data_IF_185995444644
#
_entry.id   IF_185995444644
#
_cell.length_a   1.000
_cell.length_b   1.000
_cell.length_c   1.000
_cell.angle_alpha   90.00
_cell.angle_beta   90.00
_cell.angle_gamma   90.00
#
_symmetry.space_group_name_H-M   'P 1'
#
loop_
_entity.id
_entity.type
_entity.pdbx_description
1 polymer ?
#
# COMPACT_ATOMS: atom_id res chain seq x y z
N UNK A 1 50.15 -5.74 130.79
CA UNK A 1 49.25 -4.35 130.74
C UNK A 1 48.40 -4.80 130.15
N UNK A 2 47.01 -5.06 129.87
CA UNK A 2 45.91 -5.08 128.42
C UNK A 2 45.70 -3.54 128.48
N UNK A 3 45.53 -3.68 126.91
CA UNK A 3 43.91 -3.43 126.41
C UNK A 3 44.04 -3.27 124.97
N UNK A 4 43.05 -4.08 124.08
CA UNK A 4 42.06 -3.49 122.99
C UNK A 4 42.33 -2.51 121.76
N UNK A 5 42.29 -3.17 120.96
CA UNK A 5 40.81 -3.94 120.06
C UNK A 5 40.46 -2.75 119.68
N UNK A 6 40.35 -2.24 118.29
CA UNK A 6 38.77 -2.24 117.69
C UNK A 6 39.28 -1.31 116.45
N UNK A 7 38.91 -1.46 115.16
CA UNK A 7 38.06 -0.54 114.21
C UNK A 7 38.76 0.71 113.24
N UNK A 8 39.21 -0.18 111.99
CA UNK A 8 38.69 0.42 110.60
C UNK A 8 38.37 2.00 110.72
N UNK A 9 39.08 2.32 109.97
CA UNK A 9 38.48 3.12 108.71
C UNK A 9 39.74 3.53 107.71
N UNK A 10 40.33 2.90 106.85
CA UNK A 10 41.19 4.09 105.83
C UNK A 10 40.26 4.98 104.92
N UNK A 11 40.73 6.38 105.39
CA UNK A 11 40.15 6.85 103.82
C UNK A 11 40.88 8.05 103.93
N UNK A 12 42.17 8.12 103.18
CA UNK A 12 42.71 9.39 102.43
C UNK A 12 42.62 8.70 100.74
N UNK A 13 42.30 9.48 99.33
CA UNK A 13 42.05 10.08 98.85
C UNK A 13 43.11 10.01 97.78
N UNK A 14 42.09 10.34 96.62
CA UNK A 14 42.52 10.72 95.45
C UNK A 14 42.01 10.75 94.35
N UNK A 15 40.70 11.36 94.39
CA UNK A 15 40.52 12.53 93.83
C UNK A 15 40.81 11.96 92.10
N UNK A 16 39.71 11.42 91.20
CA UNK A 16 39.98 12.20 89.50
C UNK A 16 38.92 12.29 88.46
N UNK A 17 38.02 12.92 88.34
CA UNK A 17 37.37 13.23 87.29
C UNK A 17 36.65 11.82 86.00
N UNK A 18 35.52 12.43 85.34
CA UNK A 18 34.53 11.77 84.70
C UNK A 18 35.33 11.56 83.46
N UNK A 19 35.37 10.04 82.88
CA UNK A 19 35.34 9.47 81.51
C UNK A 19 34.18 9.96 80.99
N UNK A 20 34.22 11.23 79.85
CA UNK A 20 33.87 11.50 78.12
C UNK A 20 34.29 10.00 77.30
N UNK A 21 32.80 9.32 77.46
CA UNK A 21 33.04 8.58 75.91
C UNK A 21 33.12 9.16 75.05
N UNK A 22 34.24 9.45 73.92
CA UNK A 22 34.47 10.10 73.10
C UNK A 22 34.90 8.71 72.01
N UNK A 23 33.44 8.44 71.54
CA UNK A 23 33.12 8.07 70.40
C UNK A 23 34.11 8.35 69.30
N UNK A 24 35.47 7.64 69.05
CA UNK A 24 36.62 7.14 67.76
C UNK A 24 35.43 6.30 66.99
N UNK A 25 34.58 6.84 66.36
CA UNK A 25 33.95 6.66 65.62
C UNK A 25 35.32 6.84 63.92
N UNK A 26 35.72 5.79 63.96
CA UNK A 26 37.29 5.82 63.11
C UNK A 26 36.68 6.51 61.74
N UNK A 27 37.35 7.63 61.53
CA UNK A 27 37.16 8.15 60.02
C UNK A 27 37.48 7.58 58.68
N UNK A 28 38.06 6.51 59.14
CA UNK A 28 38.44 5.60 58.20
C UNK A 28 37.30 4.82 57.66
N UNK A 29 36.28 4.04 58.29
CA UNK A 29 34.89 3.79 57.80
C UNK A 29 34.14 4.69 57.19
N UNK A 30 33.81 5.62 57.83
CA UNK A 30 33.20 6.62 56.88
C UNK A 30 33.37 7.17 55.57
N UNK A 31 34.72 7.48 55.63
CA UNK A 31 35.56 8.03 54.11
C UNK A 31 35.40 6.13 53.32
N UNK A 32 35.12 5.61 53.86
CA UNK A 32 34.93 4.20 52.90
C UNK A 32 33.42 4.04 52.61
N UNK A 33 32.47 4.50 53.10
CA UNK A 33 31.04 4.57 52.67
C UNK A 33 30.44 5.98 51.50
N UNK A 34 31.23 6.51 52.09
CA UNK A 34 31.03 8.02 51.21
C UNK A 34 32.05 7.70 49.68
N UNK A 35 32.58 6.90 49.54
CA UNK A 35 33.18 6.25 48.09
C UNK A 35 32.40 5.71 47.61
N UNK A 36 31.66 4.33 48.54
CA UNK A 36 30.64 3.64 48.26
C UNK A 36 29.13 4.01 47.40
N UNK A 37 28.74 5.22 48.38
CA UNK A 37 27.88 5.94 47.95
C UNK A 37 28.17 6.50 46.67
N UNK A 38 28.96 7.40 46.56
CA UNK A 38 29.41 7.99 45.23
C UNK A 38 29.39 7.11 44.30
N UNK A 39 30.36 5.90 44.61
CA UNK A 39 30.21 4.61 43.61
C UNK A 39 28.79 4.64 42.65
N UNK A 40 27.82 4.21 43.76
CA UNK A 40 26.31 3.80 43.63
C UNK A 40 25.41 4.82 42.87
N UNK A 41 25.65 6.10 43.05
CA UNK A 41 25.42 6.97 42.48
C UNK A 41 25.59 7.31 41.03
N UNK A 42 26.83 7.75 40.60
CA UNK A 42 27.46 7.38 39.47
C UNK A 42 26.85 6.01 38.65
N UNK A 43 26.81 4.72 39.40
CA UNK A 43 26.03 3.60 38.59
C UNK A 43 24.90 3.77 38.22
N UNK A 44 23.96 4.44 39.37
CA UNK A 44 22.50 4.62 38.57
C UNK A 44 22.41 6.23 37.70
N UNK A 45 23.16 6.66 37.76
CA UNK A 45 22.96 7.74 36.99
C UNK A 45 23.44 7.15 35.12
N UNK A 46 25.12 6.13 35.38
CA UNK A 46 25.28 5.58 33.90
C UNK A 46 23.91 4.98 33.43
N UNK A 47 23.33 4.00 34.98
CA UNK A 47 22.17 3.23 34.13
C UNK A 47 20.85 3.54 33.87
N UNK A 48 20.84 4.72 34.15
CA UNK A 48 19.66 5.27 34.04
C UNK A 48 19.92 6.36 32.42
N UNK A 49 21.21 6.47 31.91
CA UNK A 49 21.30 7.39 30.65
C UNK A 49 21.25 6.18 29.46
N UNK A 50 21.85 4.56 30.02
CA UNK A 50 22.05 3.31 29.42
C UNK A 50 20.54 3.43 28.92
N UNK A 51 19.36 3.17 29.37
CA UNK A 51 18.27 2.55 29.63
C UNK A 51 17.83 3.96 28.88
N UNK A 52 17.67 5.19 29.19
CA UNK A 52 17.69 6.26 28.25
C UNK A 52 17.90 5.85 26.92
N UNK A 53 18.94 5.87 26.34
CA UNK A 53 19.39 5.57 25.65
C UNK A 53 19.10 4.09 24.55
N UNK A 54 18.54 3.12 25.10
CA UNK A 54 18.10 2.28 24.80
C UNK A 54 16.78 2.09 24.34
N UNK A 55 15.91 3.25 25.14
CA UNK A 55 14.72 3.80 25.23
C UNK A 55 14.58 4.36 24.09
N UNK A 56 15.10 5.39 24.15
CA UNK A 56 15.26 6.69 22.48
C UNK A 56 15.59 5.30 21.02
N UNK A 57 16.75 4.79 21.43
CA UNK A 57 17.22 3.72 20.19
C UNK A 57 15.26 2.70 19.69
N UNK A 58 14.64 2.37 20.68
CA UNK A 58 13.73 1.38 20.28
C UNK A 58 12.49 2.05 19.86
N UNK A 59 12.11 3.34 20.02
CA UNK A 59 11.25 4.22 19.98
C UNK A 59 11.57 4.82 19.06
N UNK A 60 12.85 5.04 18.47
CA UNK A 60 12.83 5.87 16.81
C UNK A 60 12.66 4.68 15.61
N UNK A 61 12.44 3.06 15.83
CA UNK A 61 12.23 2.40 15.16
C UNK A 61 10.28 2.48 14.45
N UNK A 62 9.55 3.10 15.86
CA UNK A 62 8.19 2.58 15.36
C UNK A 62 7.78 3.97 14.43
N UNK A 63 8.50 5.00 14.11
CA UNK A 63 8.67 6.42 13.64
C UNK A 63 8.80 6.18 12.14
N UNK A 64 9.32 4.64 11.78
CA UNK A 64 10.06 4.85 10.71
C UNK A 64 9.32 4.29 9.47
N UNK A 65 8.04 3.47 10.36
CA UNK A 65 7.18 2.86 9.43
C UNK A 65 6.11 4.40 8.69
N UNK A 66 5.77 5.15 9.34
CA UNK A 66 4.76 6.48 8.90
C UNK A 66 5.31 7.15 7.82
N UNK A 67 6.61 6.85 7.41
CA UNK A 67 7.71 7.64 6.83
C UNK A 67 7.25 7.04 5.70
N UNK A 68 7.24 5.58 5.08
CA UNK A 68 7.79 4.73 3.95
C UNK A 68 6.35 4.07 3.35
N UNK A 69 5.10 3.92 4.66
CA UNK A 69 4.10 3.11 3.70
C UNK A 69 2.90 4.06 4.01
N UNK A 70 2.02 4.13 3.36
CA UNK A 70 0.26 4.42 2.93
C UNK A 70 -0.07 4.19 3.95
N UNK A 71 -0.78 5.25 5.30
CA UNK A 71 -1.84 5.14 5.95
C UNK A 71 -2.75 3.65 5.70
N UNK A 72 -2.72 3.71 4.73
CA UNK A 72 -4.09 2.51 4.58
C UNK A 72 -3.50 0.93 4.90
N UNK A 73 -2.43 0.98 4.60
CA UNK A 73 -1.23 -0.28 4.91
C UNK A 73 -1.25 -0.54 6.35
N UNK A 74 -0.40 0.44 6.88
CA UNK A 74 -0.57 0.40 8.05
C UNK A 74 -1.35 0.28 8.93
N UNK A 75 -2.88 1.06 8.62
CA UNK A 75 -3.85 0.52 9.06
C UNK A 75 -4.51 -1.35 9.10
N UNK A 76 -4.21 -1.41 8.04
CA UNK A 76 -4.41 -2.78 7.54
C UNK A 76 -3.90 -3.86 8.32
N UNK A 77 -2.12 -3.72 8.43
CA UNK A 77 -1.42 -4.30 9.15
C UNK A 77 -1.59 -4.20 10.69
N UNK A 78 -1.50 -3.00 11.47
CA UNK A 78 -2.07 -3.03 12.59
C UNK A 78 -3.37 -3.87 13.08
N UNK A 79 -4.30 -3.89 12.27
CA UNK A 79 -5.69 -4.52 12.32
C UNK A 79 -5.39 -6.39 12.98
N UNK A 80 -4.81 -6.18 12.08
CA UNK A 80 -4.08 -7.86 11.81
C UNK A 80 -3.43 -7.98 12.35
N UNK A 81 -2.17 -7.68 12.65
CA UNK A 81 -0.78 -8.14 13.51
C UNK A 81 -1.93 -8.29 15.35
N UNK A 82 -1.91 -9.33 15.29
CA UNK A 82 -2.97 -9.68 16.95
C UNK A 82 -1.86 -9.72 18.13
N UNK A 83 -0.88 -10.14 17.62
CA UNK A 83 0.07 -9.98 18.75
C UNK A 83 1.44 -8.81 19.05
N UNK A 84 0.91 -8.03 18.26
CA UNK A 84 2.13 -6.73 18.06
C UNK A 84 3.56 -7.11 17.71
N UNK A 85 3.72 -8.22 16.78
CA UNK A 85 5.06 -8.60 17.23
C UNK A 85 5.94 -8.22 15.81
N UNK A 86 5.01 -7.00 15.12
CA UNK A 86 5.58 -6.27 13.46
C UNK A 86 5.66 -7.30 12.49
N UNK A 87 4.93 -8.54 12.72
CA UNK A 87 4.75 -9.62 11.63
C UNK A 87 3.44 -9.92 11.29
N UNK A 88 3.04 -10.78 10.19
CA UNK A 88 1.57 -11.16 10.13
C UNK A 88 2.30 -12.84 9.74
N UNK A 89 1.81 -13.64 11.00
CA UNK A 89 1.46 -14.81 11.05
C UNK A 89 0.71 -15.10 9.78
N UNK A 90 0.72 -16.36 9.15
CA UNK A 90 0.32 -17.34 8.20
C UNK A 90 -1.49 -17.38 8.44
N UNK A 91 -1.86 -17.38 9.82
CA UNK A 91 -3.02 -17.25 10.30
C UNK A 91 -3.82 -15.66 10.35
N UNK A 92 -2.55 -14.84 11.04
CA UNK A 92 -2.98 -13.40 10.56
C UNK A 92 -3.93 -12.75 8.89
N UNK A 93 -2.37 -13.13 8.50
CA UNK A 93 -2.66 -13.49 6.85
C UNK A 93 -3.69 -13.40 6.57
N UNK A 94 -4.15 -14.87 6.73
CA UNK A 94 -5.36 -15.84 5.99
C UNK A 94 -6.68 -15.04 5.71
N UNK A 95 -6.85 -14.10 6.42
CA UNK A 95 -8.20 -13.55 6.57
C UNK A 95 -7.77 -12.01 5.41
N UNK A 96 -6.55 -11.81 5.13
CA UNK A 96 -6.13 -10.56 4.14
C UNK A 96 -6.26 -11.53 2.72
N UNK A 97 -5.24 -12.84 3.24
CA UNK A 97 -5.23 -13.79 1.91
C UNK A 97 -6.32 -13.53 1.43
N UNK A 98 -7.56 -14.07 1.93
CA UNK A 98 -8.77 -14.33 1.32
C UNK A 98 -9.41 -13.16 0.70
N UNK A 99 -9.09 -11.96 0.74
CA UNK A 99 -9.54 -10.63 0.67
C UNK A 99 -8.69 -10.00 -0.44
N UNK A 100 -7.83 -10.50 -0.71
CA UNK A 100 -6.52 -10.30 -1.98
C UNK A 100 -6.57 -11.21 -2.84
N UNK A 101 -6.67 -12.36 -2.67
CA UNK A 101 -7.39 -13.71 -3.82
C UNK A 101 -8.30 -14.03 -4.02
N UNK A 102 -9.32 -13.04 -3.51
CA UNK A 102 -10.49 -13.13 -4.16
C UNK A 102 -10.12 -12.84 -6.16
N UNK A 103 -9.83 -13.66 -6.49
CA UNK A 103 -9.86 -13.27 -8.48
C UNK A 103 -10.82 -13.08 -8.80
N UNK A 104 -10.99 -11.89 -9.01
CA UNK A 104 -12.68 -11.67 -9.65
C UNK A 104 -12.46 -12.17 -10.85
N UNK A 105 -13.42 -12.77 -11.12
CA UNK A 105 -13.98 -13.20 -12.58
C UNK A 105 -14.02 -12.52 -13.36
N UNK A 106 -13.60 -12.73 -14.52
CA UNK A 106 -13.80 -11.67 -15.42
C UNK A 106 -15.77 -11.32 -15.76
N UNK A 107 -15.78 -9.70 -15.37
CA UNK A 107 -17.21 -9.55 -15.09
C UNK A 107 -17.90 -9.61 -16.60
N UNK A 108 -18.70 -11.23 -17.29
CA UNK A 108 -19.59 -10.67 -18.69
C UNK A 108 -20.62 -9.75 -18.81
N UNK A 109 -20.20 -8.62 -19.05
CA UNK A 109 -20.88 -7.78 -19.11
C UNK A 109 -22.12 -7.50 -20.12
N UNK A 110 -22.79 -8.98 -20.44
CA UNK A 110 -23.70 -9.48 -21.47
C UNK A 110 -24.99 -8.40 -21.66
N UNK A 111 -25.02 -7.86 -22.82
CA UNK A 111 -26.20 -7.42 -22.91
C UNK A 111 -27.78 -8.31 -23.80
N UNK A 112 -28.75 -8.50 -23.18
CA UNK A 112 -29.51 -9.26 -24.09
C UNK A 112 -30.20 -8.53 -25.25
N UNK A 113 -29.91 -8.93 -26.76
CA UNK A 113 -30.55 -9.07 -28.12
C UNK A 113 -31.74 -9.49 -28.06
N UNK A 114 -32.82 -8.35 -28.37
CA UNK A 114 -34.17 -8.90 -28.41
C UNK A 114 -34.33 -9.16 -29.81
N UNK A 115 -35.18 -10.00 -29.82
CA UNK A 115 -35.66 -10.50 -31.23
C UNK A 115 -36.44 -9.43 -32.29
N UNK A 116 -36.83 -8.24 -32.19
CA UNK A 116 -36.69 -6.92 -32.68
C UNK A 116 -36.12 -6.16 -32.78
N UNK A 117 -34.66 -6.05 -32.33
CA UNK A 117 -33.29 -5.52 -32.56
C UNK A 117 -32.99 -5.99 -33.47
N UNK A 118 -32.35 -4.86 -34.33
CA UNK A 118 -31.48 -4.87 -35.72
C UNK A 118 -30.08 -5.62 -34.57
N UNK A 119 -29.77 -6.49 -35.77
CA UNK A 119 -28.37 -7.52 -35.47
C UNK A 119 -27.05 -7.20 -36.00
N UNK A 120 -26.20 -6.68 -35.23
CA UNK A 120 -24.88 -6.18 -35.80
C UNK A 120 -23.80 -7.04 -35.73
N UNK A 121 -23.38 -7.96 -36.67
CA UNK A 121 -22.37 -8.71 -36.54
C UNK A 121 -20.54 -8.13 -36.55
N UNK A 122 -20.20 -7.65 -35.32
CA UNK A 122 -18.60 -7.05 -35.37
C UNK A 122 -17.72 -8.32 -35.60
N UNK A 123 -16.72 -8.07 -36.45
CA UNK A 123 -15.17 -8.94 -36.92
C UNK A 123 -14.33 -8.10 -36.37
N UNK A 124 -13.56 -9.09 -35.29
CA UNK A 124 -12.34 -8.15 -34.85
C UNK A 124 -10.97 -8.79 -35.32
N UNK A 125 -9.96 -7.80 -36.08
CA UNK A 125 -8.44 -8.17 -36.74
C UNK A 125 -7.80 -7.35 -36.11
N UNK A 126 -6.56 -8.24 -35.63
CA UNK A 126 -5.61 -7.30 -34.58
C UNK A 126 -4.35 -7.88 -35.16
N UNK A 127 -3.46 -6.38 -35.25
CA UNK A 127 -1.79 -7.07 -35.85
C UNK A 127 -1.02 -6.89 -34.83
N UNK A 128 -0.30 -8.02 -34.18
CA UNK A 128 0.50 -8.72 -33.20
C UNK A 128 1.65 -7.81 -33.25
N UNK A 129 2.32 -7.08 -32.02
CA UNK A 129 3.61 -6.24 -31.83
C UNK A 129 4.82 -6.71 -33.14
N UNK A 130 4.99 -6.04 -33.53
CA UNK A 130 6.41 -6.34 -34.30
C UNK A 130 7.58 -5.36 -33.91
N UNK A 131 8.48 -6.63 -33.08
CA UNK A 131 9.20 -6.28 -32.43
C UNK A 131 10.97 -5.49 -33.55
N UNK A 132 10.55 -5.84 -34.98
CA UNK A 132 11.81 -5.08 -35.63
C UNK A 132 11.32 -3.52 -36.09
N UNK A 133 9.71 -2.93 -35.47
CA UNK A 133 9.59 -1.36 -36.02
C UNK A 133 10.12 -0.83 -34.43
N UNK A 134 10.16 -1.48 -32.91
CA UNK A 134 10.94 -0.51 -32.31
C UNK A 134 12.01 -0.30 -32.17
N UNK A 135 12.61 1.33 -31.55
CA UNK A 135 13.50 1.72 -31.57
C UNK A 135 14.54 1.55 -30.13
N UNK A 136 13.97 0.46 -29.28
CA UNK A 136 14.67 -0.17 -28.17
C UNK A 136 15.24 -1.65 -28.17
N UNK A 137 15.95 -1.92 -28.25
CA UNK A 137 16.48 -2.89 -27.91
C UNK A 137 15.81 -3.91 -26.91
N UNK A 138 15.18 -4.66 -26.57
CA UNK A 138 15.06 -5.52 -25.98
C UNK A 138 15.83 -7.00 -25.78
N UNK A 139 16.64 -7.52 -26.48
CA UNK A 139 17.22 -8.30 -26.29
C UNK A 139 18.54 -8.15 -25.21
N UNK A 140 18.57 -7.02 -25.09
CA UNK A 140 19.48 -7.25 -23.44
C UNK A 140 19.25 -6.80 -22.07
N UNK A 141 18.11 -6.38 -21.93
CA UNK A 141 17.30 -6.51 -20.39
C UNK A 141 17.31 -7.36 -19.76
N UNK A 142 18.53 -7.98 -19.83
CA UNK A 142 18.80 -9.07 -18.62
C UNK A 142 18.94 -9.14 -17.21
N UNK A 143 17.93 -8.17 -16.58
CA UNK A 143 17.87 -8.42 -14.64
C UNK A 143 16.66 -8.82 -14.35
N UNK A 144 15.80 -9.24 -14.78
CA UNK A 144 14.68 -10.48 -14.34
C UNK A 144 14.79 -11.54 -14.65
N UNK A 145 14.47 -12.68 -14.47
CA UNK A 145 14.12 -14.01 -15.18
C UNK A 145 12.59 -14.44 -15.64
N UNK A 146 12.10 -13.21 -15.60
CA UNK A 146 10.65 -13.13 -16.38
C UNK A 146 10.62 -12.45 -17.39
N UNK A 147 10.37 -12.95 -18.77
CA UNK A 147 10.58 -11.97 -19.89
C UNK A 147 9.05 -11.28 -20.02
N UNK A 148 8.95 -9.31 -19.46
CA UNK A 148 7.71 -9.04 -19.18
C UNK A 148 7.11 -8.93 -20.36
N UNK A 149 7.79 -9.28 -21.37
CA UNK A 149 6.95 -9.00 -22.35
C UNK A 149 5.98 -10.04 -23.18
N UNK A 150 6.35 -11.42 -23.13
CA UNK A 150 6.09 -12.53 -23.02
C UNK A 150 4.87 -12.85 -23.68
N UNK A 151 3.93 -12.27 -22.72
CA UNK A 151 2.58 -12.01 -23.33
C UNK A 151 2.24 -11.45 -23.98
N UNK A 152 2.34 -9.97 -24.44
CA UNK A 152 2.25 -9.44 -25.47
C UNK A 152 3.24 -10.39 -26.89
N UNK A 153 4.17 -10.73 -26.79
CA UNK A 153 4.63 -11.56 -28.33
C UNK A 153 3.63 -12.68 -28.51
N UNK A 154 3.41 -13.75 -27.43
CA UNK A 154 2.17 -14.25 -27.66
C UNK A 154 1.01 -14.06 -28.10
N UNK A 155 0.56 -12.60 -27.32
CA UNK A 155 -0.91 -12.37 -27.90
C UNK A 155 -0.80 -12.31 -29.62
N UNK A 156 -1.40 -12.71 -30.61
CA UNK A 156 -1.36 -12.83 -31.76
C UNK A 156 -2.79 -12.69 -32.41
N UNK A 157 -3.97 -13.10 -31.76
CA UNK A 157 -5.16 -13.40 -32.50
C UNK A 157 -6.07 -12.28 -31.77
N UNK A 158 -7.39 -11.89 -31.88
CA UNK A 158 -8.35 -11.48 -31.00
C UNK A 158 -8.82 -12.38 -30.28
N UNK A 159 -9.53 -11.60 -28.97
CA UNK A 159 -9.82 -13.42 -27.95
C UNK A 159 -10.83 -13.86 -28.45
N UNK A 160 -11.98 -12.38 -28.74
CA UNK A 160 -13.20 -12.93 -29.87
C UNK A 160 -13.12 -12.49 -30.83
N UNK A 161 -12.92 -13.59 -32.12
CA UNK A 161 -13.08 -12.89 -33.27
C UNK A 161 -14.47 -11.74 -34.07
N UNK A 162 -15.09 -12.85 -33.23
CA UNK A 162 -16.96 -12.75 -33.96
C UNK A 162 -17.35 -12.69 -33.00
N UNK A 163 -18.44 -11.23 -32.78
CA UNK A 163 -19.56 -10.70 -31.47
C UNK A 163 -20.41 -9.80 -32.45
N UNK A 164 -22.06 -10.47 -31.73
CA UNK A 164 -23.53 -10.19 -32.10
C UNK A 164 -23.73 -9.01 -31.18
N UNK A 165 -23.86 -7.75 -31.70
CA UNK A 165 -24.86 -6.89 -30.71
C UNK A 165 -25.66 -6.74 -31.29
N UNK A 166 -26.77 -5.80 -30.11
CA UNK A 166 -27.94 -5.06 -31.16
C UNK A 166 -28.03 -3.33 -31.59
N UNK A 167 -28.24 -3.02 -32.75
CA UNK A 167 -27.69 -1.81 -32.54
C UNK A 167 -28.41 -0.98 -31.56
N UNK A 168 -29.18 -1.08 -30.87
CA UNK A 168 -29.76 -0.33 -29.56
C UNK A 168 -28.23 0.05 -28.58
N UNK A 169 -27.25 -1.18 -28.68
CA UNK A 169 -26.69 -1.47 -27.44
C UNK A 169 -25.22 -0.21 -28.34
N UNK A 170 -25.15 0.52 -29.65
CA UNK A 170 -24.18 1.71 -29.52
C UNK A 170 -24.82 2.76 -29.96
N UNK A 171 -26.50 2.92 -28.49
CA UNK A 171 -26.61 4.14 -28.14
C UNK A 171 -25.97 5.33 -27.88
N UNK A 172 -24.95 4.89 -26.60
CA UNK A 172 -23.69 5.72 -26.13
C UNK A 172 -22.71 6.45 -26.92
N UNK A 173 -23.06 5.96 -28.52
CA UNK A 173 -22.04 6.68 -29.04
C UNK A 173 -22.48 8.25 -29.55
N UNK A 174 -23.85 7.97 -29.57
CA UNK A 174 -24.85 9.64 -29.84
C UNK A 174 -24.62 10.43 -29.42
N UNK A 175 -24.40 12.05 -29.60
CA UNK A 175 -24.09 13.03 -28.77
C UNK A 175 -25.13 13.32 -28.00
N UNK A 176 -24.93 13.40 -26.31
CA UNK A 176 -25.90 13.57 -25.43
C UNK A 176 -26.72 15.09 -25.72
N UNK A 177 -26.09 16.04 -26.65
CA UNK A 177 -26.62 16.98 -27.15
C UNK A 177 -26.47 17.52 -28.74
N UNK A 178 -27.20 18.06 -28.99
CA UNK A 178 -27.20 18.90 -30.45
C UNK A 178 -25.90 19.35 -31.25
N UNK A 179 -25.21 18.53 -31.61
CA UNK A 179 -23.64 19.34 -32.02
C UNK A 179 -23.60 19.20 -33.51
N UNK A 180 -23.01 20.30 -34.03
CA UNK A 180 -22.36 20.59 -35.34
C UNK A 180 -21.66 19.94 -35.77
N UNK A 181 -21.78 19.77 -37.41
CA UNK A 181 -20.75 18.58 -37.95
C UNK A 181 -19.41 19.28 -37.92
N UNK A 182 -18.30 18.30 -37.60
CA UNK A 182 -16.77 18.85 -37.37
C UNK A 182 -16.65 19.15 -35.88
N UNK A 183 -17.58 19.01 -35.11
CA UNK A 183 -16.96 19.68 -33.86
C UNK A 183 -16.99 18.28 -32.86
N UNK A 184 -15.58 18.62 -32.26
CA UNK A 184 -15.68 16.97 -31.04
C UNK A 184 -16.43 16.94 -30.04
N UNK A 185 -16.88 15.86 -29.45
CA UNK A 185 -17.38 15.87 -28.35
C UNK A 185 -16.86 14.45 -27.73
N UNK A 186 -16.98 14.61 -26.07
CA UNK A 186 -17.07 13.63 -25.25
C UNK A 186 -18.04 12.31 -25.23
N UNK A 187 -17.20 11.43 -25.72
CA UNK A 187 -18.33 10.16 -25.21
C UNK A 187 -18.11 9.14 -24.27
N UNK A 188 -16.62 9.33 -23.75
CA UNK A 188 -16.29 9.08 -22.07
C UNK A 188 -15.68 9.92 -21.92
N UNK A 189 -15.77 10.94 -20.97
CA UNK A 189 -14.88 12.16 -20.33
C UNK A 189 -14.01 11.13 -20.12
N UNK A 190 -12.32 11.79 -20.03
CA UNK A 190 -11.59 11.34 -19.40
C UNK A 190 -11.53 11.80 -17.96
N UNK A 191 -10.72 11.53 -17.00
CA UNK A 191 -10.84 12.18 -15.49
C UNK A 191 -10.27 13.67 -15.96
N UNK A 192 -11.19 14.41 -15.45
CA UNK A 192 -10.78 16.20 -15.72
C UNK A 192 -9.49 16.72 -14.01
N UNK A 193 -9.46 15.64 -13.14
CA UNK A 193 -8.84 15.96 -12.35
C UNK A 193 -7.45 15.61 -12.83
N UNK A 194 -7.11 16.65 -13.66
CA UNK A 194 -5.81 16.75 -13.87
C UNK A 194 -4.62 16.58 -12.98
N UNK A 195 -4.75 16.82 -11.77
CA UNK A 195 -4.09 16.72 -10.06
C UNK A 195 -4.62 14.92 -9.05
N UNK A 196 -5.59 14.47 -9.76
CA UNK A 196 -5.88 13.12 -9.07
C UNK A 196 -4.23 12.00 -9.72
N UNK A 197 -3.55 12.10 -8.46
CA UNK A 197 -2.10 10.92 -8.65
C UNK A 197 -3.06 9.57 -9.79
N UNK A 198 -2.10 9.50 -10.46
CA UNK A 198 -1.83 8.32 -11.02
C UNK A 198 -3.14 7.06 -10.97
N UNK A 199 -3.64 6.72 -11.30
CA UNK A 199 -4.91 5.27 -11.08
C UNK A 199 -3.79 4.44 -10.41
N UNK A 200 -4.00 3.65 -9.08
CA UNK A 200 -2.82 3.27 -8.52
C UNK A 200 -2.75 2.12 -9.60
N UNK A 201 -0.99 1.64 -9.31
CA UNK A 201 -0.54 0.58 -10.21
C UNK A 201 -0.51 -0.82 -9.68
N UNK A 202 -1.10 -1.18 -8.79
CA UNK A 202 -1.56 -1.82 -7.91
C UNK A 202 -3.19 -2.26 -8.24
N UNK A 203 -3.65 -1.73 -9.88
CA UNK A 203 -5.29 -2.13 -10.35
C UNK A 203 -4.66 -3.85 -11.55
N UNK A 204 -4.81 -4.88 -10.88
CA UNK A 204 -5.11 -6.23 -11.06
C UNK A 204 -6.30 -6.52 -11.49
N UNK A 205 -7.27 -6.06 -11.25
CA UNK A 205 -8.40 -6.67 -11.73
C UNK A 205 -9.27 -4.93 -12.61
N UNK A 206 -9.79 -4.72 -13.49
CA UNK A 206 -10.35 -3.71 -14.41
C UNK A 206 -11.91 -3.38 -12.91
N UNK A 207 -12.06 -1.95 -12.77
CA UNK A 207 -12.82 -1.92 -11.95
C UNK A 207 -14.37 -1.99 -12.45
N UNK A 208 -15.53 -2.31 -12.24
CA UNK A 208 -17.02 -2.30 -12.87
C UNK A 208 -17.11 -1.45 -13.49
N UNK A 209 -18.05 -1.77 -14.56
CA UNK A 209 -18.51 -1.04 -15.88
C UNK A 209 -19.57 -0.10 -15.56
N UNK A 210 -19.30 1.11 -15.38
CA UNK A 210 -21.16 1.98 -15.69
C UNK A 210 -21.86 1.38 -17.30
N UNK A 211 -22.85 1.27 -17.01
CA UNK A 211 -24.31 1.11 -17.92
C UNK A 211 -23.91 1.21 -19.06
N UNK A 212 -23.34 3.29 -19.07
CA UNK A 212 -22.75 3.87 -20.23
C UNK A 212 -22.13 2.82 -21.07
N UNK A 213 -20.91 2.08 -20.42
CA UNK A 213 -19.78 1.96 -21.01
C UNK A 213 -19.65 0.25 -21.40
N UNK A 214 -20.53 0.09 -20.79
CA UNK A 214 -20.80 -1.83 -21.16
C UNK A 214 -20.25 -1.89 -22.58
N UNK A 215 -21.08 -1.36 -23.98
CA UNK A 215 -20.22 -1.30 -25.03
C UNK A 215 -19.04 -1.21 -25.08
N UNK A 216 -18.59 -0.22 -24.76
CA UNK A 216 -16.83 -0.52 -24.96
C UNK A 216 -16.58 -1.55 -24.09
N UNK A 217 -16.68 -2.20 -23.10
CA UNK A 217 -16.16 -2.68 -22.48
C UNK A 217 -16.20 -4.39 -23.22
N UNK A 218 -17.62 -4.29 -23.73
CA UNK A 218 -17.66 -5.68 -25.11
C UNK A 218 -16.78 -5.53 -25.76
N UNK A 219 -16.62 -4.59 -26.59
CA UNK A 219 -15.83 -4.28 -28.17
C UNK A 219 -14.67 -4.38 -27.70
N UNK A 220 -13.84 -3.90 -26.48
CA UNK A 220 -12.50 -4.38 -25.81
C UNK A 220 -12.29 -5.78 -25.91
N UNK A 221 -13.89 -6.27 -25.10
CA UNK A 221 -13.32 -7.58 -24.33
C UNK A 221 -12.95 -8.87 -25.29
N UNK A 222 -13.25 -8.34 -26.49
CA UNK A 222 -13.14 -9.13 -28.20
C UNK A 222 -11.83 -9.05 -28.28
N UNK A 223 -10.91 -8.52 -27.96
CA UNK A 223 -9.55 -8.47 -28.20
C UNK A 223 -8.68 -8.93 -26.29
N UNK A 224 -9.35 -8.88 -25.19
CA UNK A 224 -8.83 -9.59 -24.19
C UNK A 224 -9.68 -9.54 -23.26
N UNK A 225 -9.63 -10.35 -22.37
CA UNK A 225 -10.84 -10.54 -20.95
C UNK A 225 -11.11 -9.70 -20.16
N UNK A 226 -10.16 -9.07 -19.95
CA UNK A 226 -9.65 -8.01 -18.75
C UNK A 226 -9.53 -6.61 -19.41
N UNK A 227 -10.50 -5.87 -20.29
CA UNK A 227 -9.94 -4.49 -20.63
C UNK A 227 -10.77 -3.38 -19.38
N UNK A 228 -9.27 -2.69 -19.70
CA UNK A 228 -9.31 -1.31 -18.52
C UNK A 228 -10.35 -0.38 -19.60
N UNK A 229 -11.43 0.53 -19.34
CA UNK A 229 -11.53 1.30 -20.18
C UNK A 229 -11.19 2.66 -19.89
N UNK A 230 -10.72 3.27 -18.71
CA UNK A 230 -10.02 3.98 -18.66
C UNK A 230 -8.54 4.11 -18.44
N UNK A 231 -7.32 4.08 -19.11
CA UNK A 231 -6.00 4.11 -18.99
C UNK A 231 -5.61 4.89 -18.01
N UNK A 232 -4.32 4.34 -17.56
CA UNK A 232 -3.74 4.93 -16.31
C UNK A 232 -3.14 6.16 -16.46
N UNK A 233 -2.48 6.23 -17.62
CA UNK A 233 -1.71 7.39 -17.96
C UNK A 233 -2.65 8.22 -19.50
N UNK A 234 -2.43 9.62 -19.20
CA UNK A 234 -3.28 10.40 -20.75
C UNK A 234 -2.75 9.66 -21.78
N UNK A 235 -2.97 9.89 -22.73
CA UNK A 235 -5.00 10.44 -23.16
C UNK A 235 -5.74 9.57 -22.53
N UNK A 236 -7.03 10.26 -21.45
CA UNK A 236 -7.87 9.46 -20.55
C UNK A 236 -9.23 9.82 -21.69
N UNK A 237 -10.17 8.84 -21.54
CA UNK A 237 -10.97 9.04 -22.94
C UNK A 237 -11.58 9.10 -23.91
N UNK A 238 -12.65 9.55 -24.34
CA UNK A 238 -12.57 8.87 -26.04
C UNK A 238 -13.57 9.73 -26.65
N UNK A 239 -12.97 10.58 -27.79
CA UNK A 239 -13.53 11.46 -28.34
C UNK A 239 -13.99 10.75 -29.56
N UNK A 240 -15.37 11.73 -30.11
CA UNK A 240 -15.94 11.67 -31.41
C UNK A 240 -16.23 12.65 -32.31
N UNK A 241 -17.09 12.56 -33.05
CA UNK A 241 -17.05 13.82 -34.02
C UNK A 241 -17.79 13.43 -35.08
N UNK A 242 -19.23 14.38 -35.10
CA UNK A 242 -19.96 13.69 -36.47
C UNK A 242 -18.94 14.89 -37.86
N UNK A 243 -19.08 13.21 -38.42
CA UNK A 243 -18.30 14.00 -40.05
C UNK A 243 -19.37 14.21 -40.94
N UNK A 244 -20.66 13.40 -40.77
CA UNK A 244 -21.65 13.78 -42.50
C UNK A 244 -23.01 13.86 -41.23
N UNK A 245 -24.27 14.44 -41.67
CA UNK A 245 -25.52 14.44 -41.28
C UNK A 245 -26.66 13.93 -42.41
N UNK A 246 -27.24 12.99 -42.36
CA UNK A 246 -28.03 12.80 -43.18
C UNK A 246 -29.57 12.58 -43.22
N UNK A 247 -30.71 13.56 -43.14
CA UNK A 247 -32.06 13.24 -42.19
C UNK A 247 -31.17 12.71 -40.33
N UNK A 248 -32.01 11.46 -40.12
CA UNK A 248 -32.03 11.12 -38.56
C UNK A 248 -30.56 10.21 -38.79
N UNK A 249 -30.15 10.21 -39.77
CA UNK A 249 -28.70 9.33 -39.95
C UNK A 249 -27.14 10.01 -39.50
N UNK A 250 -26.34 9.41 -38.90
CA UNK A 250 -25.29 10.36 -38.31
C UNK A 250 -24.54 9.62 -38.68
N UNK A 251 -22.64 9.98 -39.42
CA UNK A 251 -21.89 9.65 -39.54
C UNK A 251 -21.08 10.10 -37.94
N UNK A 252 -20.66 8.58 -37.67
CA UNK A 252 -19.79 9.63 -36.43
C UNK A 252 -18.35 8.63 -36.30
N UNK A 253 -16.85 9.56 -36.74
CA UNK A 253 -16.47 9.17 -36.36
C UNK A 253 -15.06 9.29 -34.83
N UNK A 254 -14.90 8.18 -34.15
CA UNK A 254 -14.37 8.41 -32.93
C UNK A 254 -13.04 7.43 -32.45
N UNK A 255 -12.32 7.81 -31.85
CA UNK A 255 -10.86 7.38 -31.45
C UNK A 255 -10.87 7.09 -29.52
N UNK A 256 -10.72 5.82 -29.47
CA UNK A 256 -10.44 5.75 -27.97
C UNK A 256 -8.96 4.91 -27.89
N UNK A 257 -8.99 5.38 -26.43
CA UNK A 257 -7.35 4.89 -25.86
C UNK A 257 -7.15 3.54 -24.73
N UNK A 258 -6.74 2.90 -25.08
CA UNK A 258 -7.28 1.67 -24.07
C UNK A 258 -6.06 1.53 -23.40
N UNK A 259 -6.33 0.19 -22.04
CA UNK A 259 -5.00 -0.41 -21.38
C UNK A 259 -5.50 -1.80 -20.91
N UNK A 260 -4.56 -2.78 -21.18
CA UNK A 260 -4.85 -4.15 -21.33
C UNK A 260 -3.71 -4.39 -20.07
N UNK A 261 -4.17 -5.25 -19.27
CA UNK A 261 -2.83 -5.98 -18.17
C UNK A 261 -2.64 -7.46 -19.01
N UNK A 262 -1.11 -7.44 -18.57
CA UNK A 262 -0.37 -8.80 -19.54
C UNK A 262 -0.96 -9.98 -19.14
N UNK A 263 -1.24 -10.22 -20.15
CA UNK A 263 -2.35 -11.48 -20.19
C UNK A 263 -1.28 -12.60 -19.83
N UNK A 264 -0.85 -12.61 -18.52
CA UNK A 264 0.05 -14.03 -18.02
C UNK A 264 -0.75 -15.12 -18.20
N UNK A 265 -1.98 -15.28 -17.87
CA UNK A 265 -2.89 -16.54 -17.44
C UNK A 265 -3.76 -16.76 -18.82
N UNK A 266 -3.81 -16.38 -19.86
CA UNK A 266 -4.66 -16.21 -20.88
C UNK A 266 -3.89 -16.78 -22.81
N UNK A 267 -3.28 -16.49 -22.94
CA UNK A 267 -2.43 -17.12 -24.20
C UNK A 267 -0.87 -18.06 -23.70
#
# INVERSE_FOLDING_TARGET
>A
MTNNDLRRRRKEDQSSKPVEHKSKYSKKTFKQYVIIFGILIISSVLLFTIVNQLKNFFIHDETSYDKYYPSEILYLFRKHDRDNDNYLSLDEFEPIASQLGQKKVPTDYIQPILNTDQLITINAFFEPLNFSTMTKDFRHTYLTNLDEFQSLKLWKQPYIPRLNFAARHFKSFLPKKPIEIGKPYWIIEGNKQQFVEHLPANRYYPPDVSHEHIIFHRLLSMFHPRPFIFTRFPPQGTVAVVRARHGSLLDIYFRFVISFKNPKEYF
#
